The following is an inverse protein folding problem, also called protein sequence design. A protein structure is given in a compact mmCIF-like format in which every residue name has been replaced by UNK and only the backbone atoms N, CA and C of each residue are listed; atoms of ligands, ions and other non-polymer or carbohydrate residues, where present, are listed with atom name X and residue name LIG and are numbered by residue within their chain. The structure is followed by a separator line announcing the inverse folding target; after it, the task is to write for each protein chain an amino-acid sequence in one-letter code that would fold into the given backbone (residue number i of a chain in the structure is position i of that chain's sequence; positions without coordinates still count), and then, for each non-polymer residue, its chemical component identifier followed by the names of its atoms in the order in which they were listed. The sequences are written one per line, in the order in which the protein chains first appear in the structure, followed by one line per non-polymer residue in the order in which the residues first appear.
data_IF_008567475046
#
_entry.id   IF_008567475046
#
_cell.length_a   1.000
_cell.length_b   1.000
_cell.length_c   1.000
_cell.angle_alpha   90.00
_cell.angle_beta   90.00
_cell.angle_gamma   90.00
#
_symmetry.space_group_name_H-M   'P 1'
#
loop_
_entity.id
_entity.type
_entity.pdbx_description
1 polymer ?
#
# COMPACT_ATOMS: atom_id res chain seq x y z
N UNK A 1 14.88 -5.79 0.86
CA UNK A 1 13.81 -5.36 0.26
C UNK A 1 13.55 -5.46 -0.98
N UNK A 2 12.64 -5.98 -1.67
CA UNK A 2 12.55 -6.13 -3.06
C UNK A 2 12.67 -4.93 -3.84
N UNK A 3 11.66 -3.88 -3.21
CA UNK A 3 11.63 -2.42 -3.57
C UNK A 3 12.95 -1.77 -3.29
N UNK A 4 13.87 -1.59 -2.61
CA UNK A 4 15.30 -1.31 -2.83
C UNK A 4 16.13 -1.56 -3.89
N UNK A 5 16.12 -3.30 -4.24
CA UNK A 5 16.51 -3.66 -5.20
C UNK A 5 16.49 -3.40 -6.33
N UNK A 6 14.63 -3.48 -6.63
CA UNK A 6 14.45 -2.92 -8.31
C UNK A 6 14.66 -1.25 -8.25
N UNK A 7 14.00 -0.51 -7.16
CA UNK A 7 14.74 0.68 -7.54
C UNK A 7 15.77 0.92 -8.22
N UNK A 8 16.99 0.56 -7.00
CA UNK A 8 18.55 0.59 -7.29
C UNK A 8 18.68 0.00 -8.92
N UNK A 9 17.83 -1.13 -9.30
CA UNK A 9 18.34 -1.36 -10.74
C UNK A 9 17.48 -0.18 -12.11
N UNK A 10 16.62 -0.15 -11.68
CA UNK A 10 15.82 0.85 -12.15
C UNK A 10 17.10 1.87 -12.53
N UNK A 11 17.12 2.54 -11.18
CA UNK A 11 17.79 4.04 -11.25
C UNK A 11 19.65 3.73 -12.28
N UNK A 12 19.96 2.79 -12.08
CA UNK A 12 21.32 2.02 -13.18
C UNK A 12 21.13 1.71 -14.54
N UNK A 13 19.93 1.37 -14.63
CA UNK A 13 19.69 1.25 -16.36
C UNK A 13 18.93 2.02 -17.56
N UNK A 14 17.93 2.80 -16.68
CA UNK A 14 16.52 3.19 -16.69
C UNK A 14 16.21 4.39 -15.54
N UNK A 15 17.31 5.57 -15.60
CA UNK A 15 17.67 6.59 -14.86
C UNK A 15 16.58 7.78 -15.40
N UNK A 16 16.12 7.68 -16.55
CA UNK A 16 15.19 8.53 -17.30
C UNK A 16 13.51 8.15 -16.54
N UNK A 17 13.21 7.01 -15.99
CA UNK A 17 12.05 6.29 -15.40
C UNK A 17 11.92 6.96 -14.34
N UNK A 18 12.72 7.17 -13.38
CA UNK A 18 12.82 8.01 -12.34
C UNK A 18 13.00 9.42 -11.92
N UNK A 19 12.91 9.92 -13.18
CA UNK A 19 13.42 11.67 -13.00
C UNK A 19 12.16 12.12 -14.01
N UNK A 20 10.94 11.37 -14.35
CA UNK A 20 10.04 11.59 -15.10
C UNK A 20 9.42 13.31 -14.36
N UNK A 21 8.79 14.11 -14.97
CA UNK A 21 8.22 15.34 -14.73
C UNK A 21 7.31 15.13 -13.53
N UNK A 22 6.85 16.09 -12.56
CA UNK A 22 5.77 16.04 -12.06
C UNK A 22 4.15 16.22 -12.20
N UNK A 23 4.06 15.11 -12.62
CA UNK A 23 2.17 15.10 -13.23
C UNK A 23 1.48 16.12 -12.10
N UNK A 24 1.42 16.96 -12.12
CA UNK A 24 0.54 18.18 -11.62
C UNK A 24 -0.50 17.84 -11.23
N UNK A 25 -1.11 16.81 -10.14
CA UNK A 25 -2.36 16.27 -9.92
C UNK A 25 -3.33 17.52 -9.39
N UNK A 26 -4.19 17.41 -10.53
CA UNK A 26 -5.20 18.33 -10.65
C UNK A 26 -6.85 17.82 -10.10
N UNK A 27 -6.27 17.66 -8.75
CA UNK A 27 -7.26 16.98 -8.54
C UNK A 27 -8.19 17.72 -7.10
N UNK A 28 -9.21 18.17 -7.64
CA UNK A 28 -10.56 18.90 -6.46
C UNK A 28 -11.00 18.24 -5.68
N UNK A 29 -11.29 18.73 -4.56
CA UNK A 29 -12.31 18.22 -3.89
C UNK A 29 -13.32 17.05 -3.88
N UNK A 30 -13.58 17.09 -4.95
CA UNK A 30 -15.21 15.68 -5.90
C UNK A 30 -14.33 14.73 -5.75
N UNK A 31 -12.78 14.93 -6.48
CA UNK A 31 -12.43 13.46 -6.70
C UNK A 31 -12.11 12.74 -5.54
N UNK A 32 -12.16 13.29 -4.59
CA UNK A 32 -12.08 12.12 -3.00
C UNK A 32 -12.91 11.42 -3.02
N UNK A 33 -14.30 12.14 -3.08
CA UNK A 33 -15.82 10.82 -3.33
C UNK A 33 -15.63 10.18 -3.72
N UNK A 34 -15.24 10.26 -5.47
CA UNK A 34 -14.87 9.20 -6.58
C UNK A 34 -13.98 7.85 -6.10
N UNK A 35 -12.76 8.84 -5.73
CA UNK A 35 -11.37 7.83 -5.17
C UNK A 35 -12.19 6.46 -4.21
N UNK A 36 -12.90 7.55 -3.17
CA UNK A 36 -13.37 6.69 -2.10
C UNK A 36 -14.48 5.28 -2.49
N UNK A 37 -15.44 5.54 -3.20
CA UNK A 37 -16.28 4.90 -3.67
C UNK A 37 -15.82 4.31 -4.52
N UNK A 38 -14.80 4.57 -5.67
CA UNK A 38 -14.03 2.74 -6.10
C UNK A 38 -13.32 1.76 -5.39
N UNK A 39 -12.34 2.45 -4.45
CA UNK A 39 -11.89 2.01 -3.25
C UNK A 39 -13.08 0.61 -2.77
N UNK A 40 -14.18 1.58 -2.08
CA UNK A 40 -15.07 0.54 -1.36
C UNK A 40 -15.83 -0.22 -2.59
N UNK A 41 -15.90 0.02 -3.49
CA UNK A 41 -16.29 -0.83 -4.99
C UNK A 41 -15.53 -1.89 -4.59
N UNK A 42 -14.29 -2.08 -5.11
CA UNK A 42 -13.09 -2.80 -4.87
C UNK A 42 -13.09 -3.99 -3.76
N UNK A 43 -13.32 -3.02 -2.46
CA UNK A 43 -13.18 -3.70 -0.84
C UNK A 43 -14.34 -4.92 -0.92
N UNK A 44 -15.33 -4.69 -1.34
CA UNK A 44 -16.75 -5.69 -1.56
C UNK A 44 -16.28 -6.69 -2.79
N UNK A 45 -15.26 -6.44 -3.57
CA UNK A 45 -15.03 -7.44 -4.56
C UNK A 45 -13.93 -8.13 -4.44
N UNK A 46 -13.28 -8.01 -2.95
CA UNK A 46 -12.07 -8.87 -3.13
C UNK A 46 -12.11 -10.24 -2.88
N UNK A 47 -13.48 -10.79 -2.10
CA UNK A 47 -13.24 -12.39 -2.25
C UNK A 47 -13.55 -13.02 -3.66
N UNK A 48 -13.77 -12.28 -4.64
CA UNK A 48 -13.44 -12.26 -6.32
C UNK A 48 -11.83 -12.26 -6.53
N UNK A 49 -11.30 -12.15 -5.60
CA UNK A 49 -9.37 -12.03 -6.08
C UNK A 49 -9.28 -13.54 -6.67
N UNK A 50 -8.25 -13.71 -7.62
CA UNK A 50 -7.98 -14.88 -7.66
C UNK A 50 -6.96 -15.91 -6.91
N UNK A 51 -7.20 -17.17 -6.29
CA UNK A 51 -6.67 -17.88 -5.44
C UNK A 51 -4.96 -18.65 -6.15
N UNK A 52 -4.91 -17.82 -7.00
CA UNK A 52 -3.47 -18.74 -7.82
C UNK A 52 -2.75 -17.96 -6.97
N UNK A 53 -1.20 -19.05 -6.63
CA UNK A 53 -0.25 -17.91 -6.30
C UNK A 53 0.66 -16.68 -7.56
N UNK A 54 0.79 -16.17 -6.49
CA UNK A 54 1.40 -14.16 -6.70
C UNK A 54 2.87 -14.52 -7.79
N UNK A 55 2.90 -13.47 -8.29
CA UNK A 55 4.29 -13.61 -9.43
C UNK A 55 5.47 -14.09 -8.79
N UNK A 56 5.68 -13.78 -7.32
CA UNK A 56 6.78 -13.99 -6.88
C UNK A 56 6.87 -15.33 -6.12
N UNK A 57 5.63 -16.01 -5.63
CA UNK A 57 5.32 -17.00 -5.87
C UNK A 57 6.16 -18.30 -6.71
N UNK A 58 4.64 -17.84 -7.63
CA UNK A 58 5.52 -18.63 -8.71
C UNK A 58 6.60 -19.00 -9.88
N UNK A 59 7.37 -17.63 -9.51
CA UNK A 59 9.25 -17.55 -9.73
C UNK A 59 9.53 -18.42 -8.96
N UNK A 60 9.42 -18.74 -7.62
CA UNK A 60 10.16 -18.87 -6.85
C UNK A 60 9.78 -20.93 -6.89
N UNK A 61 8.58 -21.23 -7.20
CA UNK A 61 8.26 -22.42 -7.82
C UNK A 61 8.74 -22.79 -8.55
N UNK A 62 8.54 -22.24 -9.41
CA UNK A 62 9.42 -22.66 -11.06
C UNK A 62 10.96 -22.78 -10.96
N UNK A 63 11.18 -22.05 -10.14
CA UNK A 63 12.99 -21.87 -10.09
C UNK A 63 13.06 -23.12 -8.75
N UNK A 64 12.43 -23.75 -8.51
CA UNK A 64 12.71 -24.34 -7.28
C UNK A 64 13.29 -23.83 -5.74
N UNK A 65 13.14 -22.58 -5.31
CA UNK A 65 13.34 -22.08 -4.32
C UNK A 65 12.16 -21.62 -2.81
N UNK A 66 11.33 -22.45 -3.37
CA UNK A 66 10.03 -21.75 -2.61
C UNK A 66 10.31 -22.33 -1.08
N UNK A 67 10.50 -23.35 -0.88
CA UNK A 67 11.40 -23.93 0.31
C UNK A 67 12.43 -22.51 1.38
N UNK A 68 12.74 -22.20 0.55
CA UNK A 68 13.89 -20.88 1.08
C UNK A 68 13.29 -19.74 1.48
N UNK A 69 12.03 -19.94 1.63
CA UNK A 69 10.98 -18.71 2.19
C UNK A 69 10.99 -18.97 3.84
N UNK A 70 11.86 -17.68 4.67
CA UNK A 70 11.37 -17.70 5.63
C UNK A 70 10.28 -17.12 6.28
N UNK A 71 9.21 -17.50 7.55
CA UNK A 71 8.46 -16.65 7.79
C UNK A 71 8.77 -15.43 8.42
N UNK A 72 8.27 -14.40 8.02
CA UNK A 72 8.13 -12.92 8.30
C UNK A 72 7.90 -12.87 10.03
N UNK A 73 8.98 -12.28 10.81
CA UNK A 73 8.44 -11.98 12.32
C UNK A 73 7.00 -11.05 12.14
N UNK A 74 6.47 -10.52 11.34
CA UNK A 74 5.58 -10.07 11.62
C UNK A 74 4.71 -10.74 10.38
N UNK A 75 3.54 -11.33 11.12
CA UNK A 75 2.53 -12.37 10.52
C UNK A 75 0.88 -11.23 10.47
N UNK A 76 0.71 -10.34 10.58
CA UNK A 76 -0.18 -9.14 10.62
C UNK A 76 -0.77 -9.09 9.08
N UNK A 77 -2.35 -9.92 9.32
CA UNK A 77 -2.47 -10.14 7.90
C UNK A 77 -1.82 -10.76 6.33
N UNK A 78 -1.03 -11.58 7.18
CA UNK A 78 -0.17 -12.57 6.11
C UNK A 78 -1.62 -13.37 5.36
N UNK A 79 -1.20 -13.31 4.15
CA UNK A 79 -2.47 -13.78 3.24
C UNK A 79 -3.31 -12.98 2.87
N UNK A 80 -3.80 -11.89 3.92
CA UNK A 80 -5.03 -11.23 3.93
C UNK A 80 -6.27 -11.73 5.08
N UNK A 81 -5.46 -12.94 5.64
CA UNK A 81 -5.86 -13.52 7.03
C UNK A 81 -5.74 -12.95 8.31
N UNK A 82 -6.55 -12.77 8.75
CA UNK A 82 -7.22 -12.11 10.17
C UNK A 82 -6.82 -13.91 11.04
N UNK A 83 -5.93 -13.67 11.98
CA UNK A 83 -5.86 -15.06 12.48
C UNK A 83 -6.73 -15.42 13.77
N UNK A 84 -7.93 -14.36 14.25
CA UNK A 84 -9.21 -14.51 14.80
C UNK A 84 -10.18 -14.92 13.80
N UNK A 85 -10.31 -14.70 12.90
CA UNK A 85 -11.35 -15.13 12.12
C UNK A 85 -11.11 -16.32 11.15
N UNK A 86 -12.14 -17.13 10.68
CA UNK A 86 -12.28 -18.13 9.96
C UNK A 86 -12.23 -17.34 8.37
N UNK A 87 -11.47 -18.68 7.76
CA UNK A 87 -11.29 -18.17 6.11
C UNK A 87 -12.54 -18.08 5.30
N UNK A 88 -13.43 -16.74 5.10
CA UNK A 88 -14.22 -16.66 4.88
C UNK A 88 -14.19 -14.87 3.90
N UNK A 89 -15.07 -15.52 2.99
CA UNK A 89 -15.08 -13.88 2.14
C UNK A 89 -15.37 -12.62 3.25
N UNK A 90 -16.25 -13.09 3.91
CA UNK A 90 -16.43 -11.78 5.31
C UNK A 90 -15.06 -11.18 5.42
N UNK A 91 -14.08 -12.53 6.20
CA UNK A 91 -12.78 -12.15 6.48
C UNK A 91 -11.70 -11.06 5.65
N UNK A 92 -11.85 -11.49 4.63
CA UNK A 92 -11.05 -10.88 3.38
C UNK A 92 -11.11 -9.58 3.47
N UNK A 93 -12.84 -9.48 3.24
CA UNK A 93 -13.24 -8.28 3.06
C UNK A 93 -13.16 -7.13 4.01
N UNK A 94 -12.88 -8.06 5.70
CA UNK A 94 -12.13 -7.40 6.68
C UNK A 94 -10.88 -7.06 6.64
N UNK A 95 -9.99 -7.68 6.31
CA UNK A 95 -8.76 -7.54 6.17
C UNK A 95 -8.69 -6.21 5.26
N UNK A 96 -9.25 -6.28 4.12
CA UNK A 96 -9.04 -5.50 3.38
C UNK A 96 -9.67 -3.81 3.70
N UNK A 97 -10.81 -3.73 4.51
CA UNK A 97 -11.28 -2.52 5.55
C UNK A 97 -10.11 -2.21 6.27
N UNK A 98 -9.20 -3.25 6.88
CA UNK A 98 -8.29 -2.74 8.05
C UNK A 98 -7.13 -2.32 7.71
N UNK A 99 -6.66 -2.80 6.41
CA UNK A 99 -5.77 -2.03 5.28
C UNK A 99 -6.58 -0.66 4.70
N UNK A 100 -7.59 -0.53 4.20
CA UNK A 100 -8.08 0.50 3.99
C UNK A 100 -7.57 1.68 5.06
N UNK A 101 -8.17 1.57 6.18
CA UNK A 101 -8.11 2.51 7.38
C UNK A 101 -6.71 2.60 7.44
N UNK A 102 -5.94 1.83 7.89
CA UNK A 102 -4.67 1.73 8.17
C UNK A 102 -3.71 2.87 7.15
N UNK A 103 -4.05 2.53 5.75
CA UNK A 103 -3.46 3.49 5.03
C UNK A 103 -3.99 5.43 4.91
N UNK A 104 -5.12 5.01 4.85
CA UNK A 104 -6.01 6.51 4.92
C UNK A 104 -5.45 7.23 6.23
N UNK A 105 -5.74 6.65 7.31
CA UNK A 105 -4.98 6.73 8.59
C UNK A 105 -3.49 7.51 8.68
N UNK A 106 -2.70 6.63 8.00
CA UNK A 106 -1.30 6.90 8.40
C UNK A 106 -1.04 8.28 7.40
N UNK A 107 -1.63 8.19 6.01
CA UNK A 107 -1.38 9.49 5.36
C UNK A 107 -2.05 10.54 6.13
N UNK A 108 -3.72 10.68 6.64
CA UNK A 108 -4.19 11.42 7.69
C UNK A 108 -3.02 12.44 8.13
N UNK A 109 -2.81 11.06 9.18
CA UNK A 109 -1.62 11.07 10.58
C UNK A 109 -0.46 12.06 9.99
N UNK A 110 0.26 11.59 8.72
CA UNK A 110 1.19 12.19 8.18
C UNK A 110 0.70 13.77 8.10
N UNK A 111 -0.27 14.02 7.34
CA UNK A 111 -0.21 15.55 7.08
C UNK A 111 -1.29 16.49 7.99
N UNK A 112 -1.52 15.82 8.78
CA UNK A 112 -1.81 16.64 10.01
C UNK A 112 -0.86 16.81 10.90
N UNK A 113 0.41 16.14 10.61
CA UNK A 113 1.79 16.76 11.36
C UNK A 113 2.85 17.18 10.66
N UNK A 114 2.66 17.23 9.71
CA UNK A 114 3.46 18.19 8.57
C UNK A 114 2.38 19.79 8.63
N UNK A 115 1.71 19.91 8.77
CA UNK A 115 0.60 21.38 8.65
C UNK A 115 0.67 21.74 10.06
N UNK A 116 0.95 21.01 10.89
CA UNK A 116 1.12 21.46 12.41
C UNK A 116 2.59 21.53 12.70
N UNK A 117 3.97 21.06 11.96
CA UNK A 117 5.40 21.80 11.83
C UNK A 117 5.37 23.25 10.99
N UNK A 118 4.62 23.43 10.06
CA UNK A 118 4.60 25.01 9.19
C UNK A 118 3.61 25.94 9.67
N UNK A 119 2.66 25.44 10.66
CA UNK A 119 1.98 26.60 11.50
C UNK A 119 3.34 26.80 12.72
N UNK A 120 4.16 26.31 13.23
CA UNK A 120 4.99 26.37 14.18
C UNK A 120 5.80 27.17 13.90
N UNK A 121 6.84 27.21 12.66
CA UNK A 121 7.80 27.94 11.73
C UNK A 121 7.14 29.37 11.60
N UNK A 122 6.28 29.44 10.73
CA UNK A 122 5.36 30.91 10.92
C UNK A 122 5.62 31.74 12.11
N UNK A 123 4.96 31.28 13.24
CA UNK A 123 5.28 31.60 14.49
C UNK A 123 6.25 32.20 14.79
N UNK A 124 7.16 31.51 14.08
CA UNK A 124 8.40 32.06 14.62
C UNK A 124 9.21 33.06 14.37
N UNK A 125 8.76 33.14 12.81
CA UNK A 125 9.33 34.19 11.61
C UNK A 125 8.83 36.02 12.38
N UNK A 126 7.93 35.49 12.83
CA UNK A 126 6.73 36.97 13.31
C UNK A 126 7.48 37.16 14.50
N UNK A 127 7.88 36.38 15.52
CA UNK A 127 8.05 36.97 16.69
C UNK A 127 9.67 37.47 16.85
#
# INVERSE_FOLDING_TARGET
MITVAAYGFIRRLRPDLVSGGAVRARGGKSWVGVALAATLLVVFLTPLASANPDGLERVARDLGFVDAARPSPLRLLANYRIPLLADSALATIAAALVGLVAVSGTVLLLLVLLRRFDRLQGRRADA
#
